data_IF_330617788461
#
_entry.id   IF_330617788461
#
_cell.length_a   1.000
_cell.length_b   1.000
_cell.length_c   1.000
_cell.angle_alpha   90.00
_cell.angle_beta   90.00
_cell.angle_gamma   90.00
#
_symmetry.space_group_name_H-M   'P 1'
#
loop_
_entity.id
_entity.type
_entity.pdbx_description
1 polymer ?
#
# COMPACT_ATOMS: atom_id res chain seq x y z
N UNK A 1 12.58 -5.82 36.73
CA UNK A 1 13.56 -4.89 36.06
C UNK A 1 14.30 -6.79 35.01
N UNK A 2 14.99 -5.65 34.26
CA UNK A 2 15.85 -6.91 33.11
C UNK A 2 14.98 -6.94 32.07
N UNK A 3 15.11 -6.98 30.76
CA UNK A 3 14.43 -7.38 29.92
C UNK A 3 15.19 -8.28 29.02
N UNK A 4 14.65 -9.19 28.63
CA UNK A 4 15.21 -10.62 27.46
C UNK A 4 14.35 -9.98 25.95
N UNK A 5 14.46 -9.40 25.21
CA UNK A 5 15.00 -9.38 23.55
C UNK A 5 13.40 -10.24 22.84
N UNK A 6 12.82 -9.29 22.74
CA UNK A 6 11.93 -9.64 21.21
C UNK A 6 13.09 -9.59 20.02
N UNK A 7 13.11 -10.69 19.99
CA UNK A 7 13.56 -11.13 18.64
C UNK A 7 13.63 -10.24 17.20
N UNK A 8 14.34 -8.94 17.58
CA UNK A 8 14.76 -8.39 16.32
C UNK A 8 15.27 -9.58 15.25
N UNK A 9 14.66 -9.65 14.63
CA UNK A 9 15.12 -10.23 13.20
C UNK A 9 16.01 -9.24 12.76
N UNK A 10 17.22 -10.23 12.97
CA UNK A 10 18.60 -9.88 12.23
C UNK A 10 18.24 -9.13 11.10
N UNK A 11 18.40 -7.45 10.70
CA UNK A 11 18.43 -7.15 9.60
C UNK A 11 18.90 -8.20 8.05
N UNK A 12 17.96 -8.74 7.51
CA UNK A 12 18.54 -9.64 6.20
C UNK A 12 19.74 -8.25 6.17
N UNK A 13 21.15 -8.89 5.54
CA UNK A 13 21.59 -7.84 4.85
C UNK A 13 21.32 -6.99 3.95
N UNK A 14 20.99 -5.78 4.30
CA UNK A 14 20.53 -4.81 3.96
C UNK A 14 20.79 -4.77 2.46
N UNK A 15 20.05 -5.12 1.46
CA UNK A 15 19.74 -4.66 0.06
C UNK A 15 20.02 -3.31 0.43
N UNK A 16 20.96 -2.44 -0.69
CA UNK A 16 21.58 -1.11 -0.94
C UNK A 16 19.98 -1.32 -2.02
N UNK A 17 19.28 -0.08 -1.81
CA UNK A 17 18.16 0.38 -3.18
C UNK A 17 18.75 0.91 -4.44
N UNK A 18 18.73 -0.21 -5.13
CA UNK A 18 18.84 0.19 -7.14
C UNK A 18 18.10 0.58 -7.04
N UNK A 19 18.68 2.38 -7.07
CA UNK A 19 17.87 3.74 -7.44
C UNK A 19 17.68 3.21 -9.36
N UNK A 20 16.95 3.79 -9.69
CA UNK A 20 16.54 3.85 -11.32
C UNK A 20 17.59 5.05 -11.93
N UNK A 21 17.98 5.22 -13.30
CA UNK A 21 19.09 6.41 -13.77
C UNK A 21 18.03 7.48 -13.57
N UNK A 22 18.87 8.84 -13.71
CA UNK A 22 18.18 10.09 -14.34
C UNK A 22 18.23 10.06 -15.98
N UNK A 23 17.09 10.63 -16.21
CA UNK A 23 16.79 11.02 -17.44
C UNK A 23 16.72 12.37 -17.71
N UNK A 24 16.63 12.33 -19.17
CA UNK A 24 15.72 13.76 -19.32
C UNK A 24 14.28 14.01 -19.12
N UNK A 25 13.60 13.03 -19.00
CA UNK A 25 12.03 12.65 -18.78
C UNK A 25 11.86 11.92 -17.32
N UNK A 26 10.78 12.10 -16.79
CA UNK A 26 10.27 10.97 -15.75
C UNK A 26 10.47 9.60 -16.40
N UNK A 27 10.81 8.63 -15.37
CA UNK A 27 11.34 7.20 -15.66
C UNK A 27 9.79 6.70 -15.56
N UNK A 28 9.14 5.69 -16.49
CA UNK A 28 7.88 5.24 -16.03
C UNK A 28 7.59 3.96 -17.05
N UNK A 29 7.60 3.44 -16.15
CA UNK A 29 7.76 1.45 -16.57
C UNK A 29 6.06 0.51 -16.24
N UNK A 30 5.72 0.28 -17.56
CA UNK A 30 4.08 0.20 -16.99
C UNK A 30 3.66 0.61 -18.00
N UNK A 31 1.79 1.39 -18.23
CA UNK A 31 1.40 1.55 -19.17
C UNK A 31 1.50 3.09 -18.71
N UNK A 32 2.38 3.38 -20.08
CA UNK A 32 3.51 4.89 -20.53
C UNK A 32 1.93 5.88 -20.84
N UNK A 33 0.88 5.16 -21.59
CA UNK A 33 0.36 6.40 -22.04
C UNK A 33 -0.67 6.74 -20.60
N UNK A 34 -1.79 6.18 -19.80
CA UNK A 34 -2.39 6.44 -19.28
C UNK A 34 -1.83 7.38 -17.97
N UNK A 35 -0.74 6.90 -17.36
CA UNK A 35 0.57 7.19 -16.42
C UNK A 35 0.83 8.60 -16.79
N UNK A 36 1.69 8.66 -17.64
CA UNK A 36 2.21 9.69 -18.55
C UNK A 36 1.38 11.16 -18.75
N UNK A 37 -0.55 10.77 -19.02
CA UNK A 37 -1.13 11.68 -19.21
C UNK A 37 -1.58 12.41 -17.68
N UNK A 38 -1.65 11.30 -16.70
CA UNK A 38 -2.31 11.76 -15.68
C UNK A 38 -1.12 12.37 -14.61
N UNK A 39 0.18 12.01 -15.13
CA UNK A 39 1.67 12.39 -14.46
C UNK A 39 1.84 13.93 -14.91
N UNK A 40 1.31 14.09 -16.34
CA UNK A 40 1.66 15.39 -16.64
C UNK A 40 0.83 16.94 -15.90
N UNK A 41 -0.86 15.98 -16.50
CA UNK A 41 -2.20 17.14 -15.71
C UNK A 41 -1.77 17.60 -14.10
N UNK A 42 -1.86 16.73 -13.45
CA UNK A 42 -1.70 16.80 -12.18
C UNK A 42 -0.23 17.46 -11.62
N UNK A 43 0.89 17.39 -12.19
CA UNK A 43 2.00 17.84 -11.64
C UNK A 43 1.85 19.53 -11.99
N UNK A 44 1.25 19.88 -13.18
CA UNK A 44 0.59 20.86 -13.80
C UNK A 44 -0.23 21.57 -12.75
N UNK A 45 -0.99 21.01 -12.57
CA UNK A 45 -2.21 21.62 -11.30
C UNK A 45 -1.51 21.85 -10.05
N UNK A 46 -0.50 20.62 -9.74
CA UNK A 46 0.69 21.20 -8.03
C UNK A 46 1.46 21.94 -8.48
N UNK A 47 2.01 22.54 -9.70
CA UNK A 47 2.85 23.32 -10.32
C UNK A 47 4.34 22.90 -9.52
N UNK A 48 4.53 21.39 -9.77
CA UNK A 48 4.97 20.60 -9.46
C UNK A 48 6.88 21.46 -10.11
N UNK A 49 7.87 21.82 -9.40
CA UNK A 49 9.19 21.98 -10.30
C UNK A 49 9.61 20.92 -11.63
N UNK A 50 10.10 21.39 -13.03
CA UNK A 50 10.33 20.46 -13.41
C UNK A 50 11.86 19.43 -12.87
N UNK A 51 12.25 19.95 -12.64
CA UNK A 51 13.38 19.39 -11.72
C UNK A 51 13.61 18.52 -10.86
N UNK A 52 12.40 18.40 -10.39
CA UNK A 52 11.80 17.41 -9.12
C UNK A 52 11.50 16.26 -10.13
N UNK A 53 10.57 16.63 -11.17
CA UNK A 53 10.03 15.51 -12.07
C UNK A 53 11.03 15.00 -13.16
N UNK A 54 12.26 15.03 -13.25
CA UNK A 54 13.46 14.52 -13.59
C UNK A 54 13.90 14.04 -12.68
N UNK A 55 13.68 13.53 -11.55
CA UNK A 55 14.19 12.76 -10.00
C UNK A 55 12.89 11.81 -9.89
N UNK A 56 11.65 11.67 -10.73
CA UNK A 56 10.73 10.86 -10.65
C UNK A 56 10.83 9.45 -11.43
N UNK A 57 10.15 8.29 -10.73
CA UNK A 57 10.47 7.42 -11.32
C UNK A 57 9.36 6.80 -10.96
N UNK A 58 8.34 6.14 -12.18
CA UNK A 58 7.13 5.55 -12.17
C UNK A 58 6.89 3.94 -12.10
N UNK A 59 6.71 2.97 -11.52
CA UNK A 59 6.97 1.37 -11.85
C UNK A 59 5.32 0.81 -11.83
N UNK A 60 4.43 0.15 -12.74
CA UNK A 60 4.01 -0.66 -12.01
C UNK A 60 3.96 -2.21 -12.10
N UNK A 61 5.47 -2.40 -11.74
CA UNK A 61 6.29 -3.43 -11.37
C UNK A 61 6.56 -3.39 -9.96
N UNK A 62 5.66 -4.24 -9.20
CA UNK A 62 6.07 -4.40 -7.60
C UNK A 62 7.33 -5.30 -7.31
N UNK A 63 7.92 -6.37 -7.95
CA UNK A 63 8.88 -6.65 -7.97
C UNK A 63 10.30 -5.57 -8.39
N UNK A 64 10.28 -5.01 -9.23
CA UNK A 64 11.13 -3.88 -9.74
C UNK A 64 10.98 -2.60 -8.26
N UNK A 65 9.78 -1.88 -7.70
CA UNK A 65 9.62 -0.89 -6.79
C UNK A 65 10.25 -1.33 -5.57
N UNK A 66 10.21 -2.85 -5.18
CA UNK A 66 11.17 -3.39 -3.47
C UNK A 66 12.38 -3.28 -4.15
N UNK A 67 12.79 -3.66 -5.35
CA UNK A 67 14.12 -3.49 -5.56
C UNK A 67 14.62 -1.90 -5.48
N UNK A 68 13.80 -1.02 -6.20
CA UNK A 68 14.65 0.43 -6.07
C UNK A 68 14.43 0.74 -4.56
N UNK A 69 13.46 0.51 -4.08
CA UNK A 69 13.24 0.81 -2.33
C UNK A 69 14.17 -0.03 -1.10
N UNK A 70 14.20 -1.33 -1.51
CA UNK A 70 14.90 -1.92 -0.48
C UNK A 70 13.78 -2.77 0.14
N UNK A 71 12.60 -2.18 0.10
CA UNK A 71 11.47 -2.41 1.07
C UNK A 71 10.53 -3.20 0.37
N UNK A 72 9.66 -3.83 1.89
CA UNK A 72 8.53 -4.85 1.02
C UNK A 72 7.30 -3.71 0.66
N UNK A 73 6.27 -3.77 -0.30
CA UNK A 73 5.52 -3.13 -0.68
C UNK A 73 4.06 -3.92 -0.39
N UNK A 74 3.44 -3.47 0.32
CA UNK A 74 1.80 -4.38 0.68
C UNK A 74 0.90 -4.77 -0.78
N UNK A 75 0.92 -6.52 -0.47
CA UNK A 75 0.05 -6.81 -1.97
C UNK A 75 -1.13 -6.15 -2.35
N UNK A 76 -1.77 -5.51 -1.41
CA UNK A 76 -3.32 -5.11 -1.55
C UNK A 76 -3.01 -3.53 -1.56
N UNK A 77 -1.96 -2.71 -2.02
CA UNK A 77 -1.33 -1.63 -1.98
C UNK A 77 -1.93 -1.16 -3.18
N UNK A 78 -2.53 -0.02 -3.60
CA UNK A 78 -2.83 0.43 -4.91
C UNK A 78 -2.00 1.42 -5.60
N UNK A 79 -1.74 2.63 -4.44
CA UNK A 79 -0.44 3.11 -5.05
C UNK A 79 1.15 3.18 -3.57
N UNK A 80 2.29 3.59 -4.02
CA UNK A 80 2.98 4.29 -3.07
C UNK A 80 3.79 5.17 -3.62
N UNK A 81 4.24 6.38 -2.67
CA UNK A 81 5.27 6.55 -2.66
C UNK A 81 6.22 7.10 -1.64
N UNK A 82 7.58 6.30 -2.62
CA UNK A 82 8.95 6.90 -1.54
C UNK A 82 9.44 7.65 -2.23
N UNK A 83 10.05 8.76 -1.26
CA UNK A 83 11.26 9.48 -0.92
C UNK A 83 12.96 8.90 -0.65
N UNK A 84 13.89 8.59 -1.43
CA UNK A 84 14.96 8.20 -0.66
C UNK A 84 16.04 9.32 -1.14
N UNK A 85 16.79 9.13 -0.44
CA UNK A 85 18.16 10.79 -0.77
C UNK A 85 19.38 9.57 0.41
N UNK A 86 20.43 9.53 -0.82
CA UNK A 86 21.35 8.99 -0.76
C UNK A 86 22.69 10.12 -0.42
N UNK A 87 22.74 9.26 0.98
CA UNK A 87 23.90 10.87 1.42
C UNK A 87 25.04 10.91 1.06
N UNK A 88 25.88 10.14 -0.07
CA UNK A 88 27.09 9.96 -0.06
C UNK A 88 27.21 10.76 -1.54
N UNK A 89 28.24 12.07 -0.80
CA UNK A 89 28.88 13.12 -2.25
C UNK A 89 28.03 13.67 -2.68
N UNK A 90 26.88 14.61 -2.76
CA UNK A 90 25.85 15.50 -3.43
C UNK A 90 24.35 14.75 -3.62
N UNK A 91 23.62 15.72 -3.18
CA UNK A 91 22.21 15.91 -2.86
C UNK A 91 21.36 15.04 -4.12
N UNK A 92 21.74 13.69 -4.87
CA UNK A 92 20.94 13.10 -5.34
C UNK A 92 19.77 11.73 -4.84
N UNK A 93 18.45 12.60 -4.46
CA UNK A 93 17.49 12.00 -4.35
C UNK A 93 16.65 11.05 -5.30
N UNK A 94 15.95 10.83 -4.89
CA UNK A 94 14.45 10.69 -6.07
C UNK A 94 13.09 10.44 -5.33
N UNK A 95 12.02 10.36 -6.27
CA UNK A 95 11.01 10.26 -6.06
C UNK A 95 10.66 8.52 -6.62
N UNK A 96 9.63 8.13 -6.06
CA UNK A 96 9.67 6.83 -6.57
C UNK A 96 8.04 6.61 -6.44
N UNK A 97 7.62 6.43 -7.18
CA UNK A 97 6.09 5.83 -7.09
C UNK A 97 5.37 4.77 -7.64
N UNK A 98 5.17 3.69 -6.97
CA UNK A 98 4.23 2.17 -7.69
C UNK A 98 2.64 2.53 -7.46
N UNK A 99 2.38 2.35 -9.25
CA UNK A 99 1.20 2.28 -8.83
C UNK A 99 0.60 0.83 -9.33
N UNK A 100 -0.66 0.32 -8.78
CA UNK A 100 -1.08 -0.86 -9.47
C UNK A 100 -1.27 -1.08 -10.96
N UNK A 101 -1.23 -2.35 -11.91
CA UNK A 101 -1.23 -2.64 -12.99
C UNK A 101 -2.86 -2.67 -12.82
N UNK A 102 -3.57 -3.49 -12.49
CA UNK A 102 -4.25 -4.26 -12.59
C UNK A 102 -5.85 -3.01 -12.04
N UNK A 103 -5.62 -2.33 -11.87
CA UNK A 103 -6.64 -0.74 -11.57
C UNK A 103 -7.45 -0.90 -12.67
N UNK A 104 -8.89 0.29 -12.13
CA UNK A 104 -9.61 0.85 -13.15
C UNK A 104 -8.83 1.93 -13.68
N UNK A 105 -9.13 2.50 -14.80
CA UNK A 105 -8.27 3.71 -14.86
C UNK A 105 -9.19 4.77 -14.57
N UNK A 106 -10.17 5.09 -14.13
CA UNK A 106 -10.05 6.26 -13.09
C UNK A 106 -9.97 6.09 -11.69
N UNK A 107 -9.35 4.63 -11.11
CA UNK A 107 -8.31 4.09 -9.91
C UNK A 107 -6.79 4.62 -10.41
N UNK A 108 -6.51 4.41 -11.36
CA UNK A 108 -4.91 5.11 -11.67
C UNK A 108 -4.93 6.60 -11.61
N UNK A 109 -6.10 7.34 -12.56
CA UNK A 109 -5.90 8.82 -12.08
C UNK A 109 -6.02 9.23 -10.28
N UNK A 110 -7.04 8.74 -9.86
CA UNK A 110 -7.03 9.17 -8.92
C UNK A 110 -5.83 8.33 -8.07
N UNK A 111 -5.08 7.41 -7.69
CA UNK A 111 -3.60 6.76 -7.62
C UNK A 111 -2.76 8.00 -7.66
N UNK A 112 -2.65 8.05 -8.96
CA UNK A 112 -1.36 9.06 -9.64
C UNK A 112 -1.61 10.33 -9.05
N UNK A 113 -2.86 10.92 -9.02
CA UNK A 113 -3.04 12.32 -7.87
C UNK A 113 -3.02 12.34 -6.43
N UNK A 114 -3.07 11.51 -5.91
CA UNK A 114 -2.45 11.28 -4.47
C UNK A 114 -1.37 10.71 -4.46
N UNK A 115 -0.63 10.00 -4.69
CA UNK A 115 0.93 9.80 -5.01
C UNK A 115 1.49 11.47 -5.22
N UNK A 116 1.03 11.69 -5.89
CA UNK A 116 2.15 13.37 -6.21
C UNK A 116 1.48 14.21 -5.48
N UNK A 117 0.53 14.54 -4.72
CA UNK A 117 0.28 14.89 -3.62
C UNK A 117 1.38 14.94 -2.18
N UNK A 118 2.00 13.49 -2.38
CA UNK A 118 2.60 13.46 -1.19
C UNK A 118 4.06 13.55 -1.73
N UNK A 119 4.51 13.81 -3.21
CA UNK A 119 5.68 14.47 -3.47
C UNK A 119 5.63 15.61 -3.76
N UNK A 120 4.07 16.34 -3.91
CA UNK A 120 4.22 18.10 -3.81
C UNK A 120 4.86 18.59 -1.93
N UNK A 121 4.32 17.76 -1.34
CA UNK A 121 4.29 17.51 0.28
C UNK A 121 5.57 17.50 0.32
N UNK A 122 6.58 16.72 -0.08
CA UNK A 122 7.86 16.52 0.18
C UNK A 122 8.67 17.87 -0.45
N UNK A 123 8.07 18.13 -1.89
CA UNK A 123 9.21 19.18 -2.62
C UNK A 123 8.74 20.49 -1.64
N UNK A 124 7.60 20.52 -1.40
CA UNK A 124 7.21 21.99 0.08
C UNK A 124 7.78 21.84 0.81
N UNK A 125 8.28 20.82 1.11
CA UNK A 125 8.97 20.74 3.10
C UNK A 125 8.05 20.55 4.11
N UNK A 126 6.88 20.01 3.61
CA UNK A 126 5.89 19.87 4.67
C UNK A 126 5.08 18.34 4.32
N UNK A 127 6.11 17.73 4.92
CA UNK A 127 5.65 15.59 4.56
C UNK A 127 4.81 15.31 5.50
N UNK A 128 3.29 15.48 4.96
CA UNK A 128 2.60 14.23 5.85
C UNK A 128 2.46 12.98 6.15
N UNK A 129 2.70 12.59 7.48
CA UNK A 129 2.13 11.05 7.11
C UNK A 129 0.34 11.03 7.18
N UNK A 130 0.14 9.80 6.57
CA UNK A 130 -0.96 9.40 6.24
C UNK A 130 -1.85 8.86 7.37
N UNK A 131 -2.86 8.87 7.86
CA UNK A 131 -3.30 8.48 8.97
C UNK A 131 -4.51 7.36 8.42
N UNK A 132 -5.71 7.64 7.74
CA UNK A 132 -6.50 6.51 7.39
C UNK A 132 -6.98 6.82 5.89
N UNK A 133 -6.80 6.00 4.59
CA UNK A 133 -7.32 6.18 3.46
C UNK A 133 -8.61 6.61 2.86
N UNK A 134 -8.91 8.25 3.12
CA UNK A 134 -10.21 8.98 2.09
C UNK A 134 -10.73 9.51 3.50
N UNK A 135 -10.32 9.64 4.81
CA UNK A 135 -11.03 10.56 6.14
C UNK A 135 -9.65 11.19 6.64
N UNK A 136 -8.27 11.69 5.70
CA UNK A 136 -7.90 12.76 6.44
C UNK A 136 -7.49 13.76 5.59
N UNK A 137 -7.09 14.83 5.74
CA UNK A 137 -6.56 16.16 5.13
C UNK A 137 -6.14 15.91 3.55
N UNK A 138 -5.50 14.42 3.26
CA UNK A 138 -4.84 14.17 1.64
C UNK A 138 -5.95 13.86 0.82
N UNK A 139 -7.30 13.55 1.18
CA UNK A 139 -8.57 13.17 0.55
C UNK A 139 -9.26 14.23 0.40
N UNK A 140 -9.26 15.60 1.32
CA UNK A 140 -9.52 16.61 0.90
C UNK A 140 -9.06 16.97 -0.22
N UNK A 141 -7.22 17.35 -0.22
CA UNK A 141 -6.58 17.82 -1.29
C UNK A 141 -6.57 17.07 -2.47
N UNK A 142 -6.89 15.41 -2.31
CA UNK A 142 -7.53 14.83 -3.70
C UNK A 142 -8.53 15.14 -4.11
N UNK A 143 -9.49 15.35 -3.37
CA UNK A 143 -10.83 15.93 -4.09
C UNK A 143 -10.90 17.11 -4.87
N UNK A 144 -10.38 17.98 -4.23
CA UNK A 144 -9.97 19.52 -4.26
C UNK A 144 -9.13 19.28 -5.92
N UNK A 145 -8.20 18.50 -6.14
CA UNK A 145 -7.40 18.20 -7.01
C UNK A 145 -8.03 17.67 -8.39
N UNK A 146 -8.52 16.20 -8.07
CA UNK A 146 -9.47 15.90 -9.00
C UNK A 146 -10.62 15.88 -9.91
N UNK A 147 -11.32 17.25 -8.33
CA UNK A 147 -12.75 17.45 -9.21
C UNK A 147 -13.77 16.12 -8.48
N UNK A 148 -13.64 15.18 -8.01
CA UNK A 148 -14.45 13.93 -7.57
C UNK A 148 -15.02 14.71 -5.86
N UNK A 149 -15.90 14.29 -5.64
CA UNK A 149 -16.81 14.53 -4.32
C UNK A 149 -15.65 13.67 -3.11
N UNK A 150 -15.60 13.70 -2.41
CA UNK A 150 -14.96 12.69 -0.65
C UNK A 150 -15.53 11.58 -1.17
N UNK A 151 -16.89 11.35 -1.10
CA UNK A 151 -17.64 10.26 -0.85
C UNK A 151 -17.33 9.23 -2.22
N UNK A 152 -17.39 9.76 -3.38
CA UNK A 152 -17.29 9.05 -4.89
C UNK A 152 -15.97 8.73 -4.59
N UNK A 153 -14.64 9.43 -3.97
CA UNK A 153 -12.99 8.81 -3.97
C UNK A 153 -13.25 7.56 -3.18
N UNK A 154 -14.22 7.81 -1.77
CA UNK A 154 -13.87 6.86 -1.00
C UNK A 154 -14.75 5.35 -1.25
N UNK A 155 -15.61 5.67 -2.33
CA UNK A 155 -16.54 4.81 -3.10
C UNK A 155 -15.54 3.85 -3.64
N UNK A 156 -14.77 4.56 -4.77
CA UNK A 156 -14.14 4.06 -5.81
C UNK A 156 -12.43 3.25 -4.80
N UNK A 157 -12.13 4.14 -4.02
CA UNK A 157 -11.61 3.61 -3.08
C UNK A 157 -11.72 2.15 -2.62
N UNK A 158 -13.03 1.38 -2.01
CA UNK A 158 -13.50 0.78 -1.73
C UNK A 158 -13.86 -0.46 -2.44
N UNK A 159 -14.65 -0.18 -3.61
CA UNK A 159 -15.46 -1.08 -4.72
C UNK A 159 -13.54 -1.52 -5.33
N UNK A 160 -12.20 -0.86 -5.74
CA UNK A 160 -11.19 -1.50 -5.58
C UNK A 160 -10.45 -2.08 -5.03
N UNK A 161 -10.41 -1.73 -3.59
CA UNK A 161 -10.07 -2.89 -2.71
C UNK A 161 -10.65 -3.95 -2.76
N UNK A 162 -12.16 -4.54 -2.61
CA UNK A 162 -12.92 -5.57 -3.08
C UNK A 162 -12.88 -6.07 -4.22
N UNK A 163 -12.83 -5.43 -5.01
CA UNK A 163 -12.31 -6.48 -6.34
C UNK A 163 -11.38 -6.98 -6.26
N UNK A 164 -10.28 -6.44 -5.99
CA UNK A 164 -8.79 -6.71 -5.83
C UNK A 164 -8.89 -7.55 -4.64
N UNK A 165 -9.46 -7.95 -3.74
CA UNK A 165 -9.52 -9.14 -2.43
C UNK A 165 -10.60 -10.13 -3.15
N UNK A 166 -11.23 -10.03 -3.56
CA UNK A 166 -12.11 -11.02 -4.74
C UNK A 166 -11.08 -11.89 -5.30
N UNK A 167 -10.61 -11.42 -6.44
CA UNK A 167 -9.43 -11.81 -7.01
C UNK A 167 -8.56 -12.40 -6.42
N UNK A 168 -8.35 -11.88 -5.45
CA UNK A 168 -6.73 -12.95 -4.91
C UNK A 168 -7.93 -13.96 -3.98
N UNK A 169 -9.15 -13.83 -3.11
CA UNK A 169 -9.57 -14.56 -3.09
C UNK A 169 -9.46 -15.93 -3.89
N UNK A 170 -9.47 -15.71 -5.34
CA UNK A 170 -9.85 -16.90 -6.39
C UNK A 170 -8.85 -17.24 -6.74
N UNK A 171 -7.53 -16.69 -6.50
CA UNK A 171 -6.47 -17.20 -6.14
C UNK A 171 -5.94 -18.02 -5.15
N UNK A 172 -6.65 -17.69 -4.36
CA UNK A 172 -6.17 -17.80 -2.44
C UNK A 172 -7.39 -18.09 -1.55
N UNK A 173 -8.28 -19.15 -2.30
CA UNK A 173 -9.26 -19.15 -0.82
C UNK A 173 -8.93 -18.94 0.20
N UNK A 174 -10.02 -19.03 1.08
CA UNK A 174 -10.08 -19.20 2.43
C UNK A 174 -9.96 -20.97 3.20
N UNK A 175 -9.33 -20.95 3.84
CA UNK A 175 -9.50 -22.27 3.45
C UNK A 175 -9.46 -23.12 5.69
N UNK A 176 -8.86 -21.69 6.29
CA UNK A 176 -8.72 -21.87 7.24
C UNK A 176 -9.77 -21.05 8.05
N UNK A 177 -10.06 -21.20 9.45
CA UNK A 177 -11.19 -20.11 9.63
C UNK A 177 -10.47 -20.33 11.72
N UNK A 178 -10.12 -19.49 11.98
CA UNK A 178 -9.74 -19.49 13.22
C UNK A 178 -11.00 -18.35 14.59
N UNK A 179 -10.58 -18.54 15.75
CA UNK A 179 -11.69 -18.23 16.45
C UNK A 179 -10.95 -17.79 17.41
N UNK A 180 -11.39 -16.84 18.34
CA UNK A 180 -11.16 -16.25 19.05
C UNK A 180 -12.06 -16.80 20.92
N UNK A 181 -11.64 -17.99 21.90
CA UNK A 181 -12.68 -18.10 22.59
C UNK A 181 -13.29 -17.45 23.43
N UNK A 182 -12.33 -16.27 23.43
CA UNK A 182 -12.95 -15.40 24.57
C UNK A 182 -14.17 -14.41 24.06
N UNK A 183 -13.63 -13.26 22.39
CA UNK A 183 -14.63 -12.48 22.10
C UNK A 183 -15.32 -13.14 21.07
N UNK A 184 -15.27 -14.32 20.38
CA UNK A 184 -16.11 -14.80 19.26
C UNK A 184 -15.41 -14.64 17.81
N UNK A 185 -14.50 -13.54 18.04
CA UNK A 185 -14.13 -12.75 16.70
C UNK A 185 -13.67 -14.01 15.76
N UNK A 186 -13.81 -14.34 14.72
CA UNK A 186 -13.49 -14.75 13.54
C UNK A 186 -12.17 -14.31 12.66
N UNK A 187 -10.80 -15.09 12.33
CA UNK A 187 -9.84 -15.05 11.51
C UNK A 187 -9.49 -15.55 10.27
N UNK A 188 -10.56 -15.40 9.16
CA UNK A 188 -9.91 -16.59 8.63
C UNK A 188 -8.62 -16.15 7.37
N UNK A 189 -8.40 -17.24 7.11
CA UNK A 189 -6.74 -17.59 6.69
C UNK A 189 -6.64 -18.22 5.46
N UNK A 190 -5.68 -18.10 4.28
CA UNK A 190 -5.69 -18.79 3.60
C UNK A 190 -4.58 -20.18 3.42
N UNK A 191 -3.66 -20.11 4.80
CA UNK A 191 -3.16 -20.64 5.38
C UNK A 191 -2.77 -20.92 7.01
N UNK A 192 -2.61 -22.18 7.22
CA UNK A 192 -2.35 -22.37 8.66
C UNK A 192 -1.36 -21.21 9.29
N UNK A 193 -1.69 -20.88 10.48
CA UNK A 193 -0.79 -20.19 11.54
C UNK A 193 0.56 -20.72 11.32
N UNK A 194 1.83 -20.38 11.00
CA UNK A 194 3.15 -21.34 11.57
C UNK A 194 3.52 -21.42 13.17
N UNK A 195 2.66 -20.89 13.84
CA UNK A 195 3.35 -20.23 15.38
C UNK A 195 1.68 -20.34 16.15
N UNK A 196 1.75 -20.43 17.26
CA UNK A 196 0.35 -20.10 17.77
C UNK A 196 0.63 -18.54 17.54
N UNK A 197 -1.16 -17.62 17.85
CA UNK A 197 -1.15 -16.16 17.82
C UNK A 197 -2.51 -16.44 18.71
N UNK A 198 -2.38 -15.08 19.06
CA UNK A 198 -3.85 -14.55 19.84
C UNK A 198 -4.62 -13.46 19.46
N UNK A 199 -5.81 -13.28 19.54
CA UNK A 199 -6.83 -12.26 19.47
C UNK A 199 -5.88 -10.95 19.57
N UNK A 200 -5.58 -9.88 18.36
CA UNK A 200 -5.63 -8.36 18.44
C UNK A 200 -6.54 -7.70 19.30
N UNK A 201 -7.89 -8.63 19.12
CA UNK A 201 -8.99 -7.49 19.27
C UNK A 201 -9.29 -7.59 20.93
N UNK A 202 -8.77 -8.23 21.60
CA UNK A 202 -8.39 -8.53 23.14
C UNK A 202 -7.27 -8.11 23.64
N UNK A 203 -6.11 -8.45 23.51
CA UNK A 203 -5.37 -8.18 23.57
C UNK A 203 -4.56 -7.76 22.52
N UNK A 204 -3.34 -6.29 22.25
CA UNK A 204 -2.12 -6.18 21.45
C UNK A 204 -1.34 -6.82 21.30
N UNK A 205 -0.47 -7.29 22.33
CA UNK A 205 0.27 -7.89 22.61
C UNK A 205 -0.27 -9.56 22.56
N UNK A 206 0.99 -10.64 22.70
CA UNK A 206 0.27 -12.48 22.34
C UNK A 206 -0.25 -12.88 23.30
N UNK A 207 -0.98 -13.07 23.83
CA UNK A 207 -1.69 -13.33 25.14
C UNK A 207 -1.71 -14.87 25.16
N UNK A 208 -1.64 -15.66 25.36
CA UNK A 208 -2.14 -17.51 25.60
C UNK A 208 -3.17 -17.70 26.42
N UNK A 209 -3.78 -16.93 26.73
CA UNK A 209 -5.15 -16.68 27.12
C UNK A 209 -6.19 -16.96 26.15
N UNK A 210 -5.64 -16.22 25.19
CA UNK A 210 -6.92 -14.85 23.84
C UNK A 210 -6.42 -15.93 22.63
N UNK A 211 -5.29 -17.02 22.82
CA UNK A 211 -4.83 -18.05 21.57
C UNK A 211 -5.88 -18.39 20.46
N UNK A 212 -5.83 -18.13 19.32
CA UNK A 212 -7.23 -18.51 18.23
C UNK A 212 -6.96 -19.94 17.89
N UNK A 213 -8.25 -20.53 18.38
CA UNK A 213 -8.40 -22.01 18.04
C UNK A 213 -8.75 -22.42 16.51
N UNK A 214 -8.67 -23.64 15.87
CA UNK A 214 -9.19 -23.36 14.32
C UNK A 214 -10.03 -24.55 14.42
N UNK A 215 -11.50 -23.35 14.02
CA UNK A 215 -12.06 -24.18 13.90
C UNK A 215 -12.27 -25.74 12.93
N UNK A 216 -13.37 -26.80 13.41
CA UNK A 216 -13.21 -27.50 12.53
C UNK A 216 -13.84 -26.90 10.83
N UNK A 217 -13.10 -27.49 10.06
CA UNK A 217 -13.42 -27.16 8.30
C UNK A 217 -15.12 -27.23 8.07
N UNK A 218 -15.27 -25.93 8.00
CA UNK A 218 -16.53 -25.75 7.45
C UNK A 218 -16.63 -26.23 5.97
N UNK A 219 -17.90 -26.79 5.85
CA UNK A 219 -18.35 -27.14 4.61
C UNK A 219 -18.48 -25.96 3.32
N UNK A 220 -18.30 -26.82 2.24
CA UNK A 220 -18.35 -25.75 0.83
C UNK A 220 -19.41 -25.04 0.89
N UNK A 221 -20.97 -25.40 1.52
CA UNK A 221 -22.03 -24.83 1.36
C UNK A 221 -22.23 -23.57 2.55
N UNK A 222 -21.36 -23.05 3.30
CA UNK A 222 -21.22 -22.46 4.10
C UNK A 222 -20.50 -21.02 3.75
N UNK A 223 -19.47 -21.33 3.27
CA UNK A 223 -18.21 -20.74 2.66
C UNK A 223 -19.50 -19.51 1.76
N UNK A 224 -20.07 -19.60 1.16
CA UNK A 224 -20.63 -18.62 0.47
C UNK A 224 -21.65 -17.62 0.93
N UNK A 225 -22.20 -18.27 1.85
CA UNK A 225 -23.01 -17.30 3.13
C UNK A 225 -22.09 -15.93 3.46
N UNK A 226 -20.50 -16.23 3.68
CA UNK A 226 -19.74 -15.58 4.56
C UNK A 226 -18.93 -14.42 4.09
N UNK A 227 -19.15 -13.99 2.93
CA UNK A 227 -18.63 -12.89 1.78
C UNK A 227 -19.67 -12.09 2.30
N UNK A 228 -20.78 -12.03 2.70
CA UNK A 228 -22.18 -10.79 2.50
C UNK A 228 -22.41 -9.83 4.07
N UNK A 229 -21.47 -10.29 4.50
CA UNK A 229 -21.65 -9.61 5.80
C UNK A 229 -20.33 -8.32 6.12
#
# INVERSE_FOLDING_TARGET
>A
MTTANQSRRSPSPTKRPALPPIGAEPLIHGDVATIRRWLLYYAQKLALPTSELLLLAITQDRQEYMLWTARRLNTMALGCYCYISTRVKGTQHRHLIFIEPELQPQSIEVTVAHELIHMADRVNGTPRRHRHHGYDSIAADEAALTGYDLDELRRLLHEESQRRDAIRRQRRPLRYMYACSHCGKTYPRARRYSQSVSCSSCDKHYNPVFKLALLPAVEPDDQAKMVSD
#
